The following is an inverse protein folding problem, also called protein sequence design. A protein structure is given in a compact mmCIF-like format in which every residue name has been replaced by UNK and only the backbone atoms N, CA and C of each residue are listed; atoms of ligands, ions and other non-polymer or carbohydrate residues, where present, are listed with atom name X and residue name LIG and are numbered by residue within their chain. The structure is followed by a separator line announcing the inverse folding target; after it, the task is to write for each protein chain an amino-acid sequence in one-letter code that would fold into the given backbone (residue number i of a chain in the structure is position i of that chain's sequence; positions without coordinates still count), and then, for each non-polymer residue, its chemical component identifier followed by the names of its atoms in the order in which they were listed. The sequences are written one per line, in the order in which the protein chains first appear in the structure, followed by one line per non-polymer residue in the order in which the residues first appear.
data_IF_567678130161
#
_entry.id   IF_567678130161
#
_cell.length_a   1.000
_cell.length_b   1.000
_cell.length_c   1.000
_cell.angle_alpha   90.00
_cell.angle_beta   90.00
_cell.angle_gamma   90.00
#
_symmetry.space_group_name_H-M   'P 1'
#
loop_
_entity.id
_entity.type
_entity.pdbx_description
1 polymer ?
#
# COMPACT_ATOMS: atom_id res chain seq x y z
N UNK A 1 -17.48 7.71 22.98
CA UNK A 1 -16.64 8.99 21.83
C UNK A 1 -16.44 8.25 20.87
N UNK A 2 -16.33 8.02 19.54
CA UNK A 2 -16.15 7.98 18.75
C UNK A 2 -14.21 8.10 18.64
N UNK A 3 -13.83 7.16 18.44
CA UNK A 3 -12.37 7.75 18.07
C UNK A 3 -11.81 8.47 16.58
N UNK A 4 -11.22 9.49 17.41
CA UNK A 4 -10.89 10.31 15.66
C UNK A 4 -9.47 9.88 14.82
N UNK A 5 -10.09 8.73 14.55
CA UNK A 5 -8.86 8.06 13.39
C UNK A 5 -9.14 8.17 11.84
N UNK A 6 -8.03 7.62 11.37
CA UNK A 6 -8.23 7.23 9.87
C UNK A 6 -8.15 5.81 9.50
N UNK A 7 -8.97 5.23 8.98
CA UNK A 7 -9.56 3.76 8.43
C UNK A 7 -9.22 3.66 7.24
N UNK A 8 -8.44 2.40 6.87
CA UNK A 8 -7.63 2.10 5.40
C UNK A 8 -8.34 0.51 5.14
N UNK A 9 -8.68 0.69 3.81
CA UNK A 9 -9.15 -1.07 3.84
C UNK A 9 -9.59 -1.02 2.31
N UNK A 10 -9.32 -2.36 1.41
CA UNK A 10 -9.59 -2.41 0.64
C UNK A 10 -10.98 -3.13 0.26
N UNK A 11 -12.23 -3.03 -0.40
CA UNK A 11 -13.00 -3.61 -0.44
C UNK A 11 -13.46 -3.90 -2.39
N UNK A 12 -14.79 -4.77 -2.60
CA UNK A 12 -15.07 -4.60 -3.98
C UNK A 12 -16.00 -3.59 -4.21
N UNK A 13 -15.96 -2.78 -5.37
CA UNK A 13 -17.17 -1.66 -5.54
C UNK A 13 -17.35 -1.89 -6.82
N UNK A 14 -19.26 -2.00 -6.53
CA UNK A 14 -19.92 -2.15 -7.85
C UNK A 14 -20.43 -0.33 -8.25
N UNK A 15 -20.01 -0.35 -9.35
CA UNK A 15 -20.57 1.11 -9.97
C UNK A 15 -21.10 0.74 -11.78
N UNK A 16 -22.45 1.60 -11.16
CA UNK A 16 -23.31 1.58 -12.42
C UNK A 16 -22.99 2.67 -13.02
N UNK A 17 -22.31 2.71 -14.22
CA UNK A 17 -21.78 3.51 -15.70
C UNK A 17 -23.19 4.12 -15.93
N UNK A 18 -23.26 5.17 -16.59
CA UNK A 18 -23.96 6.35 -17.38
C UNK A 18 -24.08 4.89 -18.81
N UNK A 19 -25.37 4.40 -18.97
CA UNK A 19 -25.62 3.86 -20.39
C UNK A 19 -25.62 2.15 -20.16
N UNK A 20 -26.27 1.44 -18.70
CA UNK A 20 -26.04 0.28 -17.83
C UNK A 20 -25.03 -0.41 -17.94
N UNK A 21 -23.76 0.42 -17.82
CA UNK A 21 -22.59 -0.72 -18.30
C UNK A 21 -21.96 -0.82 -16.28
N UNK A 22 -22.12 -1.90 -16.03
CA UNK A 22 -21.47 -1.95 -14.78
C UNK A 22 -20.40 -2.30 -14.49
N UNK A 23 -19.28 -1.63 -13.95
CA UNK A 23 -18.10 -2.31 -13.49
C UNK A 23 -17.56 -2.34 -12.18
N UNK A 24 -17.05 -3.18 -11.93
CA UNK A 24 -16.59 -3.61 -10.54
C UNK A 24 -14.89 -3.07 -10.20
N UNK A 25 -14.52 -2.99 -9.05
CA UNK A 25 -13.10 -2.35 -8.81
C UNK A 25 -12.46 -2.99 -7.25
N UNK A 26 -11.37 -3.37 -7.57
CA UNK A 26 -10.89 -3.62 -6.39
C UNK A 26 -10.58 -2.13 -6.02
N UNK A 27 -11.11 -1.89 -4.83
CA UNK A 27 -11.24 -0.15 -4.15
C UNK A 27 -10.28 -0.49 -3.24
N UNK A 28 -9.27 0.15 -2.59
CA UNK A 28 -9.21 0.71 -1.61
C UNK A 28 -10.27 2.37 -0.71
N UNK A 29 -10.23 2.51 0.42
CA UNK A 29 -11.08 3.25 0.89
C UNK A 29 -10.38 3.71 2.20
N UNK A 30 -10.08 5.23 1.95
CA UNK A 30 -9.73 5.84 3.21
C UNK A 30 -10.84 6.90 3.92
N UNK A 31 -10.70 6.56 4.75
CA UNK A 31 -12.19 7.25 5.44
C UNK A 31 -11.53 8.42 6.65
N UNK A 32 -11.89 9.42 6.82
CA UNK A 32 -11.89 10.16 7.55
C UNK A 32 -12.76 10.37 8.72
N UNK A 33 -12.43 10.93 10.16
CA UNK A 33 -12.97 11.17 11.39
C UNK A 33 -14.88 12.08 11.05
N UNK A 34 -14.29 12.70 10.14
CA UNK A 34 -15.96 13.49 9.74
C UNK A 34 -16.42 13.11 8.92
N UNK A 35 -16.32 11.69 8.02
CA UNK A 35 -16.79 10.62 7.28
C UNK A 35 -16.54 11.07 6.02
N UNK A 36 -15.73 11.93 5.39
CA UNK A 36 -15.44 12.39 4.06
C UNK A 36 -14.39 11.06 3.78
N UNK A 37 -14.34 10.63 2.75
CA UNK A 37 -13.95 9.39 1.71
C UNK A 37 -12.77 9.74 0.73
N UNK A 38 -11.89 9.16 0.83
CA UNK A 38 -11.03 9.30 -0.54
C UNK A 38 -11.17 7.46 -0.90
N UNK A 39 -10.79 7.31 -2.44
CA UNK A 39 -10.46 5.80 -2.72
C UNK A 39 -9.63 5.82 -3.71
N UNK A 40 -9.38 4.60 -4.25
CA UNK A 40 -7.87 4.02 -4.75
C UNK A 40 -8.45 2.94 -5.66
N UNK A 41 -8.54 2.77 -6.86
CA UNK A 41 -9.10 1.77 -7.65
C UNK A 41 -7.14 0.97 -7.82
N UNK A 42 -7.34 -0.11 -7.67
CA UNK A 42 -6.38 -1.07 -7.63
C UNK A 42 -5.88 -0.93 -9.49
N UNK A 43 -4.68 -0.07 -9.56
CA UNK A 43 -3.71 -0.14 -10.83
C UNK A 43 -3.97 -1.42 -11.54
N UNK A 44 -3.05 -2.16 -10.58
CA UNK A 44 -2.62 -3.98 -11.68
C UNK A 44 -3.41 -5.06 -11.19
N UNK A 45 -3.96 -5.13 -12.10
CA UNK A 45 -4.78 -6.09 -11.79
C UNK A 45 -4.38 -7.96 -11.70
N UNK A 46 -4.11 -8.74 -11.04
CA UNK A 46 -3.37 -9.66 -10.95
C UNK A 46 -4.20 -11.04 -11.87
N UNK A 47 -4.11 -10.36 -13.28
CA UNK A 47 -4.63 -11.43 -14.37
C UNK A 47 -3.71 -12.96 -14.61
N UNK A 48 -3.36 -13.69 -13.64
CA UNK A 48 -3.04 -14.85 -12.88
C UNK A 48 -3.67 -15.69 -12.07
N UNK A 49 -4.61 -15.04 -12.35
CA UNK A 49 -5.95 -15.02 -11.02
C UNK A 49 -7.18 -14.45 -11.89
N UNK A 50 -7.14 -14.12 -13.00
CA UNK A 50 -7.97 -13.94 -13.67
C UNK A 50 -8.91 -12.69 -13.74
N UNK A 51 -8.44 -11.18 -12.60
CA UNK A 51 -8.69 -10.15 -11.81
C UNK A 51 -9.25 -9.31 -13.19
N UNK A 52 -7.98 -9.17 -13.71
CA UNK A 52 -8.41 -8.07 -15.05
C UNK A 52 -9.72 -8.86 -16.15
N UNK A 53 -10.27 -9.89 -15.80
CA UNK A 53 -11.36 -10.29 -16.34
C UNK A 53 -12.94 -9.80 -15.45
N UNK A 54 -12.78 -9.79 -14.52
CA UNK A 54 -13.64 -9.39 -13.36
C UNK A 54 -13.96 -7.72 -12.78
N UNK A 55 -12.57 -7.34 -13.14
CA UNK A 55 -12.57 -5.66 -12.57
C UNK A 55 -11.84 -4.62 -13.70
N UNK A 56 -12.49 -4.03 -13.26
CA UNK A 56 -11.61 -2.46 -14.06
C UNK A 56 -10.70 -1.92 -13.27
N UNK A 57 -9.83 -1.97 -14.06
CA UNK A 57 -7.86 -1.03 -13.79
C UNK A 57 -8.52 0.71 -12.94
N UNK A 58 -7.74 0.95 -11.71
CA UNK A 58 -7.59 2.20 -11.77
C UNK A 58 -6.70 2.63 -12.94
N UNK A 59 -6.71 4.22 -12.70
CA UNK A 59 -5.73 5.32 -13.56
C UNK A 59 -4.96 6.06 -12.64
N UNK A 60 -5.23 6.67 -11.31
CA UNK A 60 -5.04 7.79 -10.96
C UNK A 60 -4.36 7.02 -9.58
N UNK A 61 -2.92 7.80 -8.72
CA UNK A 61 -2.58 7.23 -7.52
C UNK A 61 -3.39 8.56 -6.70
N UNK A 62 -3.44 7.72 -5.72
CA UNK A 62 -4.04 8.28 -4.03
C UNK A 62 -2.89 8.63 -3.13
N UNK A 63 -2.82 10.11 -2.99
CA UNK A 63 -1.69 10.30 -1.98
C UNK A 63 -2.77 11.27 -0.93
N UNK A 64 -2.78 10.23 0.14
CA UNK A 64 -3.47 11.20 1.07
C UNK A 64 -2.84 12.00 2.33
N UNK A 65 -3.46 13.07 3.42
CA UNK A 65 -2.30 13.77 3.84
C UNK A 65 -3.31 13.91 5.38
N UNK A 66 -2.74 13.34 6.73
CA UNK A 66 -3.35 13.59 7.90
C UNK A 66 -2.16 13.79 8.76
N UNK A 67 -2.09 15.01 9.61
CA UNK A 67 -1.48 15.59 10.69
C UNK A 67 -0.21 15.56 9.80
N UNK A 68 0.29 16.15 8.43
CA UNK A 68 1.11 16.53 7.97
C UNK A 68 2.09 15.54 7.55
N UNK A 69 1.72 13.95 7.16
CA UNK A 69 1.93 12.97 6.54
C UNK A 69 1.28 12.72 5.28
N UNK A 70 1.99 12.60 4.53
CA UNK A 70 1.68 12.43 3.04
C UNK A 70 1.87 10.58 2.80
N UNK A 71 0.76 10.03 2.70
CA UNK A 71 0.97 8.70 2.49
C UNK A 71 0.26 8.58 1.12
N UNK A 72 1.06 7.97 0.06
CA UNK A 72 1.01 7.04 -0.99
C UNK A 72 0.05 5.14 -0.58
N UNK A 73 -1.17 5.24 -1.01
CA UNK A 73 -2.27 4.09 -1.00
C UNK A 73 -1.89 2.91 -1.98
N UNK A 74 -1.85 2.06 -1.72
CA UNK A 74 -1.92 1.05 -3.18
C UNK A 74 -2.29 -0.42 -2.41
N UNK A 75 -2.80 -1.46 -3.65
CA UNK A 75 -3.05 -2.80 -3.21
C UNK A 75 -2.73 -3.59 -4.01
N UNK A 76 -2.26 -4.97 -2.95
CA UNK A 76 -0.79 -5.89 -3.33
C UNK A 76 -0.53 -6.18 -4.51
N UNK A 77 -1.11 -6.40 -5.58
CA UNK A 77 -0.22 -6.47 -6.65
C UNK A 77 0.32 -5.64 -7.30
N UNK A 78 -0.01 -4.38 -7.05
CA UNK A 78 0.56 -2.78 -7.56
C UNK A 78 1.80 -3.11 -6.52
N UNK A 79 2.53 -4.10 -5.23
CA UNK A 79 4.19 -3.98 -4.90
C UNK A 79 4.53 -4.27 -6.25
N UNK A 80 4.71 -5.04 -7.07
CA UNK A 80 5.14 -5.92 -8.17
C UNK A 80 5.75 -4.67 -9.25
N UNK A 81 5.09 -3.55 -9.11
CA UNK A 81 5.49 -2.35 -10.18
C UNK A 81 5.92 -0.42 -9.59
N UNK A 82 7.44 -1.20 -9.78
CA UNK A 82 8.74 0.14 -9.14
C UNK A 82 8.11 1.17 -9.51
N UNK A 83 7.72 1.39 -10.66
CA UNK A 83 7.11 2.75 -11.46
C UNK A 83 6.37 3.46 -10.96
N UNK A 84 4.66 3.07 -10.50
CA UNK A 84 3.78 3.01 -10.04
C UNK A 84 3.82 3.90 -8.78
N UNK A 85 4.80 2.98 -8.03
CA UNK A 85 5.41 3.29 -6.82
C UNK A 85 6.24 4.52 -6.08
N UNK A 86 7.00 5.12 -8.00
CA UNK A 86 8.17 5.66 -7.73
C UNK A 86 8.04 6.92 -7.47
N UNK A 87 8.90 7.49 -6.19
CA UNK A 87 8.46 8.71 -5.38
C UNK A 87 8.85 10.11 -6.48
N UNK A 88 8.36 11.01 -7.11
CA UNK A 88 8.39 11.97 -7.74
C UNK A 88 8.61 13.49 -6.82
N UNK A 89 10.07 13.91 -6.57
CA UNK A 89 10.29 14.64 -5.38
C UNK A 89 9.64 14.47 -3.95
N UNK A 90 9.42 14.99 -3.58
CA UNK A 90 8.73 14.77 -2.26
C UNK A 90 7.33 14.50 -2.17
N UNK A 91 6.49 13.60 -2.96
CA UNK A 91 5.41 13.54 -2.76
C UNK A 91 4.77 12.81 -1.99
N UNK A 92 5.25 12.30 -1.10
CA UNK A 92 4.97 11.25 0.33
C UNK A 92 6.55 11.00 1.07
N UNK A 93 5.82 10.23 2.11
CA UNK A 93 6.51 9.80 3.62
C UNK A 93 6.18 8.40 3.92
N UNK A 94 5.06 8.12 3.41
CA UNK A 94 4.64 6.61 3.78
C UNK A 94 3.92 6.13 2.87
N UNK A 95 4.36 4.90 2.18
CA UNK A 95 3.86 4.13 1.44
C UNK A 95 2.90 2.75 1.99
N UNK A 96 1.74 2.86 1.63
CA UNK A 96 0.89 1.78 2.68
C UNK A 96 0.47 0.70 1.88
N UNK A 97 0.67 -0.66 2.05
CA UNK A 97 -0.02 -1.58 1.14
C UNK A 97 -0.98 -2.30 2.03
N UNK A 98 -1.97 -2.53 1.43
CA UNK A 98 -3.16 -3.78 1.80
C UNK A 98 -3.13 -4.35 0.62
N UNK A 99 -3.13 -6.11 1.38
CA UNK A 99 -3.06 -7.42 0.54
C UNK A 99 -3.76 -8.31 1.14
N UNK A 100 -4.39 -9.33 0.07
CA UNK A 100 -4.32 -10.49 0.10
C UNK A 100 -2.98 -11.31 -0.92
N UNK A 101 -1.66 -11.75 -0.06
CA UNK A 101 -0.99 -12.03 -0.58
C UNK A 101 -0.66 -13.34 0.05
N UNK A 102 -0.51 -14.16 -0.93
CA UNK A 102 -0.09 -16.01 -0.39
C UNK A 102 0.95 -16.28 -0.16
N UNK A 103 1.10 -17.46 0.88
CA UNK A 103 2.09 -17.18 1.45
C UNK A 103 3.18 -18.36 0.86
N UNK A 104 2.91 -18.90 -0.77
CA UNK A 104 3.95 -19.31 -1.36
C UNK A 104 4.68 -18.08 -1.97
N UNK A 105 4.19 -16.92 -1.84
CA UNK A 105 4.89 -15.70 -2.58
C UNK A 105 5.24 -14.72 -1.67
N UNK A 106 5.46 -14.92 -0.37
CA UNK A 106 6.04 -14.59 0.82
C UNK A 106 7.17 -13.48 0.68
N UNK A 107 8.11 -14.35 0.29
CA UNK A 107 9.70 -13.82 0.04
C UNK A 107 9.13 -12.69 -1.03
N UNK A 108 8.76 -12.62 -1.89
CA UNK A 108 8.40 -11.99 -2.65
C UNK A 108 7.77 -10.72 -2.45
N UNK A 109 6.78 -10.58 -1.35
CA UNK A 109 6.18 -9.62 -0.80
C UNK A 109 6.85 -8.62 0.44
N UNK A 110 7.62 -9.45 1.50
CA UNK A 110 8.62 -8.97 2.29
C UNK A 110 9.81 -8.15 1.40
N UNK A 111 10.60 -9.02 0.39
CA UNK A 111 11.53 -8.30 -0.20
C UNK A 111 11.23 -6.74 -1.01
N UNK A 112 9.82 -7.04 -1.27
CA UNK A 112 9.74 -5.49 -2.52
C UNK A 112 9.18 -5.24 -1.27
N UNK A 113 8.24 -5.10 -0.53
CA UNK A 113 8.44 -4.07 0.90
C UNK A 113 9.34 -3.36 1.24
N UNK A 114 10.84 -4.21 1.69
CA UNK A 114 11.87 -3.58 1.85
C UNK A 114 12.22 -2.68 0.63
N UNK A 115 12.33 -3.52 -0.73
CA UNK A 115 13.03 -2.98 -2.07
C UNK A 115 12.18 -1.06 -1.64
N UNK A 116 10.33 -0.88 -1.47
CA UNK A 116 10.19 -0.07 -2.10
C UNK A 116 10.18 1.05 -0.72
N UNK A 117 10.70 0.34 0.42
CA UNK A 117 11.27 1.52 1.46
C UNK A 117 12.64 2.00 1.08
N UNK A 118 13.82 1.46 0.94
CA UNK A 118 14.93 2.15 0.16
C UNK A 118 14.80 2.58 -1.12
N UNK A 119 14.54 2.33 -1.93
CA UNK A 119 14.24 2.84 -3.01
C UNK A 119 13.64 4.22 -3.29
N UNK A 120 12.73 4.35 -2.52
CA UNK A 120 11.61 5.90 -2.28
C UNK A 120 12.14 6.79 -1.49
N UNK A 121 13.75 6.03 -0.22
CA UNK A 121 13.49 6.24 1.18
C UNK A 121 12.55 6.93 1.55
N UNK A 122 11.41 6.10 1.69
CA UNK A 122 10.30 6.24 2.57
C UNK A 122 9.89 5.10 3.90
N UNK A 123 9.10 5.27 4.81
CA UNK A 123 8.10 4.47 5.38
C UNK A 123 7.42 3.38 4.62
N UNK A 124 7.66 1.74 4.71
CA UNK A 124 6.77 1.39 3.91
C UNK A 124 6.15 0.05 4.71
N UNK A 125 4.52 0.46 4.77
CA UNK A 125 3.37 -0.33 5.52
C UNK A 125 2.58 -1.55 4.72
N UNK A 126 3.00 -2.86 4.96
CA UNK A 126 2.32 -4.03 4.15
C UNK A 126 1.71 -4.79 5.69
N UNK A 127 0.46 -4.56 5.19
CA UNK A 127 -0.93 -4.98 5.84
C UNK A 127 -1.44 -6.44 4.88
N UNK A 128 -0.82 -7.72 5.43
CA UNK A 128 -1.36 -8.74 4.44
C UNK A 128 -1.91 -9.39 5.40
N UNK A 129 -3.45 -10.23 5.51
CA UNK A 129 -4.48 -11.40 5.76
C UNK A 129 -3.66 -12.63 5.75
N UNK A 130 -4.33 -13.32 6.92
CA UNK A 130 -3.97 -14.37 7.56
C UNK A 130 -5.20 -15.47 6.97
N UNK A 131 -4.25 -16.80 7.54
CA UNK A 131 -5.47 -17.77 7.42
C UNK A 131 -5.08 -18.44 6.24
N UNK A 132 -6.32 -19.49 5.66
CA UNK A 132 -6.91 -19.74 4.56
C UNK A 132 -7.91 -18.84 3.63
N UNK A 133 -7.87 -18.87 2.78
CA UNK A 133 -9.10 -18.34 1.74
C UNK A 133 -9.79 -19.21 1.47
N UNK A 134 -11.26 -19.24 0.82
CA UNK A 134 -12.27 -19.95 0.02
C UNK A 134 -11.76 -20.60 -1.20
N UNK A 135 -10.78 -20.46 -1.78
CA UNK A 135 -9.78 -21.40 -2.30
C UNK A 135 -8.74 -21.91 -1.94
N UNK A 136 -8.72 -22.57 -0.80
CA UNK A 136 -7.98 -23.14 0.11
C UNK A 136 -6.56 -23.02 -0.31
N UNK A 137 -6.42 -21.54 -0.34
CA UNK A 137 -4.51 -20.90 -0.50
C UNK A 137 -4.48 -20.14 0.45
N UNK A 138 -3.35 -20.20 1.06
CA UNK A 138 -3.26 -20.04 2.78
C UNK A 138 -2.58 -18.78 2.54
N UNK A 139 -2.40 -18.16 3.68
CA UNK A 139 -2.02 -16.81 3.84
C UNK A 139 -1.44 -16.49 5.02
N UNK A 140 0.22 -16.25 5.31
CA UNK A 140 0.97 -16.42 6.53
C UNK A 140 0.78 -15.28 7.37
N UNK A 141 0.25 -13.90 6.29
CA UNK A 141 -0.23 -12.86 6.91
C UNK A 141 1.81 -12.12 6.62
N UNK A 142 2.87 -12.10 7.18
CA UNK A 142 3.68 -11.43 7.11
C UNK A 142 3.90 -9.83 6.92
N UNK A 143 2.86 -9.11 7.35
CA UNK A 143 2.43 -7.85 7.72
C UNK A 143 3.75 -7.16 8.29
N UNK A 144 4.04 -6.28 7.55
CA UNK A 144 5.60 -6.02 7.72
C UNK A 144 5.63 -4.47 8.12
N UNK A 145 6.25 -3.33 8.79
CA UNK A 145 6.82 -2.14 8.38
C UNK A 145 8.19 -1.73 8.14
N UNK A 146 8.69 -1.21 7.27
CA UNK A 146 9.93 -1.03 7.23
C UNK A 146 10.18 0.53 6.72
N UNK A 147 11.29 0.69 7.85
CA UNK A 147 11.96 2.12 7.59
C UNK A 147 12.55 2.54 6.18
N UNK A 148 12.65 3.94 6.41
CA UNK A 148 13.61 4.23 4.87
C UNK A 148 14.85 4.11 4.72
N UNK A 149 16.00 3.40 5.17
CA UNK A 149 17.37 2.66 5.19
C UNK A 149 16.85 1.10 4.93
N UNK A 150 15.58 0.54 5.25
CA UNK A 150 15.26 -1.03 4.74
C UNK A 150 15.08 -1.46 6.11
N UNK A 151 15.34 -1.21 7.05
CA UNK A 151 15.41 -1.90 8.94
C UNK A 151 13.74 -1.90 8.90
N UNK A 152 14.23 -3.73 9.49
CA UNK A 152 12.33 -4.03 10.27
C UNK A 152 12.19 -3.57 11.16
N UNK A 153 11.04 -2.66 11.19
CA UNK A 153 9.88 -2.26 12.72
C UNK A 153 9.28 -3.09 13.10
N UNK A 154 8.81 -3.97 11.91
CA UNK A 154 7.29 -4.74 12.87
C UNK A 154 7.45 -5.64 11.64
N UNK A 155 7.17 -7.22 12.13
CA UNK A 155 7.21 -8.14 11.37
C UNK A 155 6.41 -9.10 12.05
N UNK A 156 5.02 -9.59 11.73
CA UNK A 156 3.86 -10.76 11.84
C UNK A 156 3.35 -11.48 11.10
N UNK A 157 3.48 -12.90 11.28
CA UNK A 157 3.74 -14.33 10.29
C UNK A 157 2.35 -14.89 11.33
N UNK A 158 1.51 -15.71 10.75
CA UNK A 158 0.66 -17.08 11.22
C UNK A 158 -0.28 -16.47 11.85
N UNK A 159 -0.24 -15.12 12.87
CA UNK A 159 -1.50 -14.92 13.70
C UNK A 159 -2.34 -13.83 13.29
N UNK A 160 -3.56 -13.18 13.64
CA UNK A 160 -4.03 -12.13 13.80
C UNK A 160 -3.28 -11.49 14.45
N UNK A 161 -2.61 -9.97 14.40
CA UNK A 161 -2.40 -8.80 15.63
C UNK A 161 -3.06 -7.58 15.46
N UNK A 162 -2.58 -6.62 16.27
CA UNK A 162 -3.01 -5.48 16.39
C UNK A 162 -1.97 -4.81 16.96
N UNK A 163 -1.47 -4.04 16.08
CA UNK A 163 0.54 -3.68 16.13
C UNK A 163 0.06 -1.88 16.23
N UNK A 164 0.58 -0.98 17.19
CA UNK A 164 0.85 0.30 17.38
C UNK A 164 2.46 0.69 17.05
N UNK A 165 2.62 1.54 15.95
CA UNK A 165 3.62 2.38 16.24
C UNK A 165 3.82 3.98 16.16
N UNK A 166 4.82 4.15 16.55
CA UNK A 166 4.62 6.27 16.53
C UNK A 166 5.84 6.07 15.13
N UNK A 167 6.10 6.60 13.96
CA UNK A 167 6.43 7.16 12.83
C UNK A 167 7.38 8.18 13.58
N UNK A 168 8.51 8.40 13.07
CA UNK A 168 9.56 9.69 13.09
C UNK A 168 9.28 10.54 12.39
N UNK A 169 9.28 11.67 11.96
CA UNK A 169 9.58 12.56 10.23
C UNK A 169 10.75 12.97 10.77
N UNK A 170 11.48 12.94 11.64
CA UNK A 170 12.92 13.74 11.99
C UNK A 170 13.80 12.70 11.36
N UNK A 171 13.64 11.45 11.85
CA UNK A 171 14.59 10.08 11.08
C UNK A 171 14.37 10.48 9.59
N UNK A 172 12.92 10.26 8.61
CA UNK A 172 12.41 10.06 7.83
C UNK A 172 13.54 11.20 7.27
N UNK A 173 13.76 12.41 7.76
CA UNK A 173 14.10 14.07 6.81
C UNK A 173 15.65 13.56 7.17
N UNK A 174 16.19 12.62 8.10
CA UNK A 174 17.79 12.82 8.25
C UNK A 174 18.26 11.51 7.47
N UNK A 175 17.51 10.92 7.06
CA UNK A 175 17.91 9.72 5.82
C UNK A 175 17.98 9.77 4.74
N UNK A 176 16.70 11.02 3.99
CA UNK A 176 17.08 11.80 2.85
C UNK A 176 18.19 12.82 2.80
N UNK A 177 18.63 13.71 4.19
CA UNK A 177 19.61 14.69 3.66
C UNK A 177 20.34 13.85 4.00
N UNK A 178 21.21 12.83 4.25
CA UNK A 178 21.99 12.57 4.49
C UNK A 178 22.55 11.33 2.80
N UNK A 179 21.49 10.74 2.57
CA UNK A 179 21.44 10.77 1.01
C UNK A 179 20.35 10.42 0.38
N UNK A 180 20.66 11.76 -0.43
CA UNK A 180 19.77 12.40 -1.28
C UNK A 180 19.33 11.78 -2.49
N UNK A 181 19.42 9.81 -2.49
CA UNK A 181 19.41 9.44 -3.93
C UNK A 181 18.35 9.68 -4.71
N UNK A 182 16.90 9.64 -4.07
CA UNK A 182 15.50 9.98 -4.38
C UNK A 182 15.87 11.25 -5.39
N UNK A 183 16.49 12.24 -4.85
CA UNK A 183 16.78 13.57 -6.42
C UNK A 183 16.98 12.55 -7.05
N UNK A 184 17.90 12.16 -7.57
CA UNK A 184 19.16 11.27 -8.50
C UNK A 184 17.81 10.58 -9.46
N UNK A 185 17.09 10.43 -9.03
CA UNK A 185 15.65 10.02 -9.82
C UNK A 185 15.27 10.51 -10.67
N UNK A 186 15.20 11.79 -10.75
CA UNK A 186 14.44 12.99 -11.47
C UNK A 186 15.31 13.04 -12.51
N UNK A 187 16.71 13.07 -12.82
CA UNK A 187 17.91 13.52 -13.78
C UNK A 187 18.24 12.74 -14.81
N UNK A 188 17.19 11.73 -15.24
CA UNK A 188 17.48 10.62 -15.50
C UNK A 188 16.01 10.21 -16.51
N UNK A 189 15.15 10.86 -16.14
CA UNK A 189 13.75 10.41 -16.85
C UNK A 189 13.31 11.70 -18.56
#
# INVERSE_FOLDING_TARGET
ALKKVVIVGSLIIKEEIIKQETKFYNRLIWVLPNGELGYYDKRHLFAFASEDQHYSAGSKRLIASVKGWKINLQVCYDLRFPVWARQQGDEYDVLLYVANWPEKRNHAWKTLLTARAIENQCYTIGVNRVGIDGNNIAHSGDSLIVGPLGEVLYHCAYKEDVFTITLQKEELRSARNQFPFWKLSLIHI
#
